data_IF_702693106143
#
_entry.id   IF_702693106143
#
_cell.length_a   1.000
_cell.length_b   1.000
_cell.length_c   1.000
_cell.angle_alpha   90.00
_cell.angle_beta   90.00
_cell.angle_gamma   90.00
#
_symmetry.space_group_name_H-M   'P 1'
#
loop_
_entity.id
_entity.type
_entity.pdbx_description
1 polymer ?
#
# COMPACT_ATOMS: atom_id res chain seq x y z
N UNK A 1 10.93 -13.86 -24.73
CA UNK A 1 10.54 -13.43 -23.62
C UNK A 1 11.45 -14.80 -23.06
N UNK A 2 13.05 -14.64 -22.96
CA UNK A 2 13.83 -15.31 -22.34
C UNK A 2 13.21 -16.39 -21.09
N UNK A 3 13.15 -17.92 -22.12
CA UNK A 3 12.26 -18.88 -20.83
C UNK A 3 12.46 -18.98 -19.47
N UNK A 4 13.23 -18.72 -18.58
CA UNK A 4 13.83 -18.91 -17.39
C UNK A 4 13.83 -17.54 -16.30
N UNK A 5 14.05 -16.22 -17.21
CA UNK A 5 14.16 -15.42 -16.82
C UNK A 5 12.59 -14.16 -16.46
N UNK A 6 12.18 -13.99 -15.47
CA UNK A 6 11.06 -13.31 -14.86
C UNK A 6 11.56 -11.83 -14.87
N UNK A 7 12.83 -11.48 -13.91
CA UNK A 7 12.94 -10.13 -13.34
C UNK A 7 14.47 -9.73 -13.73
N UNK A 8 14.48 -8.58 -13.84
CA UNK A 8 15.33 -7.16 -13.57
C UNK A 8 16.74 -7.60 -12.57
N UNK A 9 17.92 -7.92 -13.25
CA UNK A 9 19.47 -8.74 -12.46
C UNK A 9 18.81 -9.97 -12.30
N UNK A 10 18.31 -10.94 -12.85
CA UNK A 10 18.25 -12.51 -13.02
C UNK A 10 19.35 -13.23 -14.14
N UNK A 11 20.19 -13.54 -13.09
CA UNK A 11 20.90 -14.21 -14.24
C UNK A 11 20.29 -15.66 -14.71
N UNK A 12 20.53 -16.00 -15.56
CA UNK A 12 19.66 -17.18 -16.54
C UNK A 12 20.77 -17.29 -17.98
N UNK A 13 20.27 -18.40 -18.83
CA UNK A 13 20.87 -19.37 -19.53
C UNK A 13 21.35 -18.10 -20.55
N UNK A 14 20.13 -17.13 -21.12
CA UNK A 14 20.05 -15.64 -22.03
C UNK A 14 20.20 -14.70 -21.44
N UNK A 15 20.57 -14.67 -19.78
CA UNK A 15 21.23 -13.78 -19.14
C UNK A 15 22.08 -13.74 -18.86
N UNK A 16 23.55 -13.40 -18.83
CA UNK A 16 24.75 -13.78 -18.14
C UNK A 16 25.09 -12.44 -17.06
N UNK A 17 25.91 -12.60 -16.38
CA UNK A 17 26.01 -12.08 -15.48
C UNK A 17 28.16 -11.96 -15.82
N UNK A 18 28.47 -11.07 -16.31
CA UNK A 18 29.88 -10.76 -16.29
C UNK A 18 29.88 -9.41 -16.29
N UNK A 19 31.10 -8.86 -16.84
CA UNK A 19 31.62 -7.28 -16.47
C UNK A 19 30.69 -6.15 -17.51
N UNK A 20 30.63 -6.40 -18.79
CA UNK A 20 29.39 -6.31 -19.34
C UNK A 20 27.92 -6.26 -19.06
N UNK A 21 27.03 -7.63 -18.48
CA UNK A 21 25.73 -7.32 -18.65
C UNK A 21 25.95 -8.13 -17.08
N UNK A 22 24.57 -7.49 -16.54
CA UNK A 22 24.22 -7.67 -15.18
C UNK A 22 23.37 -8.53 -15.12
N UNK A 23 23.08 -9.87 -15.83
CA UNK A 23 21.75 -10.11 -15.67
C UNK A 23 20.41 -9.17 -16.78
N UNK A 24 19.24 -9.54 -16.26
CA UNK A 24 18.27 -9.41 -17.53
C UNK A 24 17.89 -8.12 -16.83
N UNK A 25 17.63 -7.15 -18.25
CA UNK A 25 17.66 -5.99 -17.78
C UNK A 25 16.14 -5.35 -18.22
N UNK A 26 15.23 -5.83 -18.68
CA UNK A 26 14.14 -5.92 -19.21
C UNK A 26 13.60 -6.18 -18.11
N UNK A 27 12.45 -4.86 -17.32
CA UNK A 27 11.09 -4.90 -16.78
C UNK A 27 10.50 -6.57 -16.99
N UNK A 28 9.85 -6.73 -16.06
CA UNK A 28 8.79 -8.17 -15.83
C UNK A 28 7.50 -7.69 -17.19
N UNK A 29 7.30 -9.16 -17.33
CA UNK A 29 6.00 -8.48 -18.49
C UNK A 29 5.28 -8.84 -17.50
N UNK A 30 4.10 -8.04 -16.87
CA UNK A 30 2.89 -8.38 -15.93
C UNK A 30 1.87 -9.25 -17.25
N UNK A 31 1.29 -10.23 -17.81
CA UNK A 31 0.97 -11.14 -18.27
C UNK A 31 -0.94 -10.63 -17.39
N UNK A 32 -1.27 -10.40 -16.35
CA UNK A 32 -2.16 -10.32 -15.69
C UNK A 32 -3.10 -8.90 -15.89
N UNK A 33 -2.12 -7.80 -16.16
CA UNK A 33 -2.37 -6.67 -16.69
C UNK A 33 -2.78 -6.55 -18.26
N UNK A 34 -1.66 -7.90 -18.93
CA UNK A 34 -2.12 -7.68 -20.42
C UNK A 34 -3.34 -8.30 -20.76
N UNK A 35 -3.79 -9.24 -19.71
CA UNK A 35 -5.43 -10.21 -19.98
C UNK A 35 -6.40 -9.10 -19.40
N UNK A 36 -5.91 -8.52 -18.75
CA UNK A 36 -6.89 -7.35 -17.64
C UNK A 36 -7.34 -6.07 -19.21
N UNK A 37 -6.76 -5.65 -20.17
CA UNK A 37 -6.77 -4.80 -20.76
C UNK A 37 -7.46 -5.16 -21.90
N UNK A 38 -7.72 -6.85 -22.48
CA UNK A 38 -9.12 -7.32 -23.14
C UNK A 38 -10.46 -7.09 -22.17
N UNK A 39 -10.50 -6.49 -21.09
CA UNK A 39 -11.84 -6.00 -20.43
C UNK A 39 -12.50 -7.64 -20.29
N UNK A 40 -12.72 -8.37 -21.17
CA UNK A 40 -13.76 -9.73 -21.46
C UNK A 40 -12.87 -10.86 -20.35
N UNK A 41 -11.63 -10.71 -20.33
CA UNK A 41 -11.50 -11.68 -19.79
C UNK A 41 -11.40 -11.96 -18.00
N UNK A 42 -11.34 -13.15 -17.59
CA UNK A 42 -11.11 -12.77 -16.19
C UNK A 42 -9.88 -13.66 -15.81
N UNK A 43 -9.11 -12.70 -14.94
CA UNK A 43 -7.70 -12.73 -14.75
C UNK A 43 -7.55 -13.02 -12.91
N UNK A 44 -6.86 -14.40 -12.88
CA UNK A 44 -6.32 -14.17 -11.16
C UNK A 44 -4.70 -14.83 -11.42
N UNK A 45 -4.07 -13.97 -10.66
CA UNK A 45 -2.57 -13.92 -9.76
C UNK A 45 -2.52 -14.68 -8.80
N UNK A 46 -1.77 -15.79 -8.74
CA UNK A 46 -2.00 -16.19 -7.44
C UNK A 46 -0.56 -16.83 -7.08
N UNK A 47 -0.43 -17.70 -5.63
CA UNK A 47 0.33 -18.34 -4.83
C UNK A 47 -0.14 -19.35 -4.06
N UNK A 48 0.71 -20.40 -4.41
CA UNK A 48 0.33 -21.55 -3.51
C UNK A 48 0.58 -21.46 -2.24
N UNK A 49 1.59 -20.42 -1.54
CA UNK A 49 1.53 -19.71 0.12
C UNK A 49 -0.40 -18.86 0.24
N UNK A 50 -1.28 -18.69 -0.68
CA UNK A 50 -2.55 -18.70 -0.31
C UNK A 50 -3.65 -18.97 -0.86
N UNK A 51 -3.83 -20.83 -0.18
CA UNK A 51 -4.49 -21.44 -0.79
C UNK A 51 -6.24 -20.63 -0.75
N UNK A 52 -6.66 -20.20 -0.06
CA UNK A 52 -7.73 -19.21 0.14
C UNK A 52 -7.72 -18.80 -1.18
N UNK A 53 -7.07 -18.12 -1.31
CA UNK A 53 -7.18 -16.92 -2.89
C UNK A 53 -7.08 -17.71 -4.02
N UNK A 54 -6.49 -18.64 -3.96
CA UNK A 54 -6.44 -19.99 -5.32
C UNK A 54 -7.64 -20.10 -5.56
N UNK A 55 -7.83 -21.20 -4.32
CA UNK A 55 -9.62 -21.75 -4.33
C UNK A 55 -10.29 -20.83 -4.77
N UNK A 56 -10.59 -19.67 -3.93
CA UNK A 56 -12.03 -18.74 -4.43
C UNK A 56 -11.42 -18.14 -6.13
N UNK A 57 -10.74 -17.95 -6.46
CA UNK A 57 -10.12 -17.52 -7.59
C UNK A 57 -10.29 -18.48 -8.47
N UNK A 58 -10.09 -19.93 -8.55
CA UNK A 58 -10.17 -21.04 -9.26
C UNK A 58 -11.68 -21.26 -9.58
N UNK A 59 -12.67 -21.16 -8.92
CA UNK A 59 -13.96 -21.57 -8.70
C UNK A 59 -14.76 -20.37 -9.04
N UNK A 60 -14.61 -19.58 -9.10
CA UNK A 60 -14.81 -17.65 -9.95
C UNK A 60 -14.33 -17.95 -11.42
N UNK A 61 -13.15 -18.14 -11.91
CA UNK A 61 -12.68 -18.13 -12.82
C UNK A 61 -12.82 -19.54 -13.57
N UNK A 62 -13.43 -20.29 -13.42
CA UNK A 62 -13.76 -22.07 -13.80
C UNK A 62 -15.60 -21.74 -14.12
N UNK A 63 -16.03 -21.06 -13.51
CA UNK A 63 -17.77 -20.70 -13.64
C UNK A 63 -17.97 -19.29 -14.54
N UNK A 64 -16.82 -18.73 -14.68
CA UNK A 64 -17.20 -17.09 -15.12
C UNK A 64 -17.84 -18.03 -16.69
N UNK A 65 -18.21 -17.17 -17.82
CA UNK A 65 -19.26 -17.53 -19.02
C UNK A 65 -17.39 -16.98 -20.19
N UNK A 66 -17.02 -16.51 -19.48
CA UNK A 66 -15.73 -15.83 -20.64
C UNK A 66 -14.39 -16.59 -20.38
N UNK A 67 -13.35 -16.29 -21.52
CA UNK A 67 -11.85 -16.45 -21.28
C UNK A 67 -11.36 -16.38 -19.64
N UNK A 68 -11.13 -17.52 -19.54
CA UNK A 68 -10.13 -17.22 -18.03
C UNK A 68 -8.67 -17.49 -17.78
N UNK A 69 -7.77 -16.43 -17.32
CA UNK A 69 -6.36 -16.95 -16.90
C UNK A 69 -5.73 -16.93 -15.84
N UNK A 70 -5.28 -18.05 -15.43
CA UNK A 70 -4.72 -18.19 -14.53
C UNK A 70 -3.19 -18.00 -14.42
N UNK A 71 -2.79 -16.93 -13.58
CA UNK A 71 -1.11 -16.71 -13.39
C UNK A 71 -0.48 -17.43 -12.37
N UNK A 72 0.35 -18.39 -12.45
CA UNK A 72 0.28 -18.96 -10.42
C UNK A 72 1.71 -18.46 -10.48
N UNK A 73 2.02 -18.27 -9.54
CA UNK A 73 3.82 -18.72 -8.95
C UNK A 73 4.44 -19.57 -8.76
N UNK A 74 5.22 -20.10 -9.42
CA UNK A 74 5.68 -21.69 -8.57
C UNK A 74 7.42 -21.35 -8.97
N UNK A 75 7.80 -21.53 -7.78
CA UNK A 75 9.29 -22.02 -7.35
C UNK A 75 9.86 -23.19 -8.39
N UNK A 76 10.76 -22.92 -8.94
CA UNK A 76 11.43 -23.67 -9.59
C UNK A 76 12.81 -24.41 -8.43
N UNK A 77 13.28 -25.04 -8.02
CA UNK A 77 13.94 -25.06 -6.92
C UNK A 77 15.39 -25.70 -7.64
N UNK A 78 16.00 -26.27 -8.52
CA UNK A 78 17.07 -26.06 -9.48
C UNK A 78 17.16 -24.62 -10.12
N UNK A 79 16.60 -23.60 -10.54
CA UNK A 79 16.21 -23.18 -11.60
C UNK A 79 17.03 -21.43 -10.78
N UNK A 80 16.06 -21.47 -9.22
CA UNK A 80 16.25 -20.60 -8.42
C UNK A 80 17.52 -20.64 -7.48
N UNK A 81 17.68 -22.07 -7.63
CA UNK A 81 18.51 -22.17 -6.87
C UNK A 81 18.14 -22.18 -5.14
N UNK A 82 16.91 -22.60 -4.93
CA UNK A 82 16.35 -23.02 -3.48
C UNK A 82 16.21 -24.37 -2.83
N UNK A 83 16.26 -24.62 -1.80
CA UNK A 83 16.35 -25.45 -1.28
C UNK A 83 14.90 -26.64 -1.51
N UNK A 84 14.55 -28.28 -1.58
CA UNK A 84 13.79 -28.71 -2.37
C UNK A 84 12.38 -28.75 -1.41
N UNK A 85 13.03 -27.98 -0.06
CA UNK A 85 11.37 -27.90 0.82
C UNK A 85 11.20 -26.52 0.60
N UNK A 86 11.51 -25.63 -0.22
CA UNK A 86 11.41 -24.61 0.41
C UNK A 86 10.18 -23.57 -0.49
N UNK A 87 9.53 -24.44 -1.35
CA UNK A 87 8.67 -24.18 -2.68
C UNK A 87 7.54 -23.12 -2.13
N UNK A 88 7.20 -23.64 -1.08
CA UNK A 88 6.25 -22.48 -0.06
C UNK A 88 6.30 -21.80 0.28
N UNK A 89 7.33 -21.63 0.97
CA UNK A 89 8.11 -20.73 1.70
C UNK A 89 8.71 -19.25 0.88
N UNK A 90 9.33 -19.97 -0.11
CA UNK A 90 9.62 -18.59 -1.38
C UNK A 90 8.17 -18.05 -2.20
N UNK A 91 7.08 -19.00 -2.40
CA UNK A 91 6.21 -18.51 -2.61
C UNK A 91 5.11 -17.81 -1.85
N UNK A 92 5.44 -17.66 -0.50
CA UNK A 92 5.03 -16.73 0.34
C UNK A 92 5.71 -15.75 -0.39
N UNK A 93 7.14 -15.52 0.13
CA UNK A 93 8.07 -14.50 0.02
C UNK A 93 8.04 -13.76 -0.88
N UNK A 94 7.56 -14.05 -2.49
CA UNK A 94 7.47 -13.51 -3.65
C UNK A 94 6.04 -12.41 -3.65
N UNK A 95 5.11 -13.38 -2.49
CA UNK A 95 3.86 -12.13 -2.42
C UNK A 95 4.59 -10.72 -1.20
N UNK A 96 5.16 -11.77 -0.44
CA UNK A 96 4.84 -10.44 0.82
C UNK A 96 5.92 -9.42 0.49
N UNK A 97 6.92 -9.49 -0.79
CA UNK A 97 7.75 -9.05 -0.87
C UNK A 97 7.71 -8.36 -2.28
N UNK A 98 6.25 -7.87 -2.82
CA UNK A 98 5.73 -7.29 -3.80
C UNK A 98 6.62 -7.92 -5.14
N UNK A 99 6.91 -8.65 -5.27
CA UNK A 99 7.40 -9.55 -6.51
C UNK A 99 6.92 -10.23 -7.46
N UNK A 100 5.67 -10.90 -6.86
CA UNK A 100 4.31 -11.12 -7.20
C UNK A 100 3.20 -11.66 -6.51
N UNK A 101 2.62 -10.26 -6.71
CA UNK A 101 1.35 -9.82 -5.39
C UNK A 101 -0.30 -10.34 -6.20
N UNK A 102 -1.11 -10.63 -5.11
CA UNK A 102 -1.89 -11.66 -5.49
C UNK A 102 -2.51 -10.26 -6.19
N UNK A 103 -3.76 -10.79 -7.51
CA UNK A 103 -4.66 -9.99 -7.68
C UNK A 103 -5.92 -10.76 -8.44
N UNK A 104 -6.80 -10.31 -8.71
CA UNK A 104 -8.65 -10.61 -9.58
C UNK A 104 -8.54 -9.82 -10.79
N UNK A 105 -9.32 -10.39 -11.09
CA UNK A 105 -10.07 -9.12 -12.32
C UNK A 105 -11.11 -10.09 -12.46
N UNK A 106 -12.06 -9.69 -12.37
CA UNK A 106 -13.61 -10.34 -12.64
C UNK A 106 -14.30 -8.72 -13.34
N UNK A 107 -14.72 -9.27 -15.04
CA UNK A 107 -15.18 -8.07 -15.23
C UNK A 107 -17.08 -8.22 -15.15
N UNK A 108 -17.53 -9.50 -14.47
CA UNK A 108 -18.83 -9.37 -14.08
C UNK A 108 -19.47 -8.52 -12.81
N UNK A 109 -18.31 -8.03 -12.40
CA UNK A 109 -18.31 -7.66 -10.69
C UNK A 109 -18.97 -6.13 -10.85
N UNK A 110 -18.49 -5.85 -12.15
CA UNK A 110 -18.90 -4.11 -12.36
C UNK A 110 -18.97 -3.64 -13.93
N UNK A 111 -19.10 -2.16 -14.26
CA UNK A 111 -18.69 -1.45 -15.48
C UNK A 111 -17.44 -0.82 -15.13
N UNK A 112 -17.22 -0.57 -13.76
CA UNK A 112 -15.43 0.35 -13.25
C UNK A 112 -14.14 -0.63 -13.26
N UNK A 113 -13.36 -0.15 -13.69
CA UNK A 113 -12.28 -1.07 -13.45
C UNK A 113 -11.82 -1.34 -12.11
N UNK A 114 -12.25 -0.10 -10.87
CA UNK A 114 -12.30 -0.55 -9.43
C UNK A 114 -13.16 -1.19 -8.58
N UNK A 115 -14.19 -1.80 -9.30
CA UNK A 115 -15.33 -2.82 -8.94
C UNK A 115 -14.86 -4.15 -9.23
N UNK A 116 -14.24 -4.12 -10.81
CA UNK A 116 -13.55 -5.57 -11.03
C UNK A 116 -12.45 -5.88 -10.54
N UNK A 117 -11.57 -5.24 -10.26
CA UNK A 117 -9.90 -5.37 -9.90
C UNK A 117 -10.12 -5.35 -8.46
N UNK A 118 -9.29 -6.55 -8.10
CA UNK A 118 -9.45 -6.98 -6.44
C UNK A 118 -7.93 -7.33 -6.23
N UNK A 119 -7.47 -6.89 -5.01
CA UNK A 119 -6.10 -7.38 -4.69
C UNK A 119 -5.73 -7.80 -2.99
N UNK A 120 -6.90 -8.27 -2.42
CA UNK A 120 -7.02 -8.51 -1.48
C UNK A 120 -6.63 -9.97 -1.44
N UNK A 121 -6.32 -9.85 0.19
CA UNK A 121 -5.26 -11.47 0.17
C UNK A 121 -3.27 -10.93 0.14
N UNK A 122 -3.29 -9.65 -0.10
CA UNK A 122 -2.21 -9.26 -0.43
C UNK A 122 -1.87 -8.85 1.81
N UNK A 123 -0.61 -8.93 1.78
CA UNK A 123 -0.45 -8.23 3.09
C UNK A 123 -0.05 -6.71 3.62
N UNK A 124 -0.08 -5.81 4.93
CA UNK A 124 -0.16 -4.30 4.19
C UNK A 124 -0.62 -3.68 3.30
N UNK A 125 -1.99 -3.73 2.95
CA UNK A 125 -2.53 -3.35 1.63
C UNK A 125 -2.49 -1.62 1.43
N UNK A 126 -2.57 -0.89 2.36
CA UNK A 126 -1.92 0.11 2.22
C UNK A 126 -0.26 0.73 2.26
N UNK A 127 0.42 -0.08 2.47
CA UNK A 127 1.65 0.24 2.73
C UNK A 127 2.80 -0.23 1.65
N UNK A 128 3.69 0.48 1.06
CA UNK A 128 4.22 0.32 0.39
C UNK A 128 5.29 -1.53 0.57
N UNK A 129 5.23 -1.47 0.91
CA UNK A 129 6.37 -3.05 1.69
C UNK A 129 5.43 -3.05 3.14
N UNK A 130 5.45 -4.69 3.07
CA UNK A 130 5.04 -5.20 4.61
C UNK A 130 6.23 -5.16 5.39
N UNK A 131 5.96 -5.04 7.36
CA UNK A 131 7.22 -5.65 7.73
C UNK A 131 7.25 -6.82 8.57
N UNK A 132 8.32 -6.85 9.20
CA UNK A 132 8.56 -8.24 9.65
C UNK A 132 9.58 -8.40 10.81
N UNK A 133 9.96 -9.21 11.59
CA UNK A 133 10.56 -9.32 12.98
C UNK A 133 11.83 -10.49 12.54
N UNK A 134 13.10 -9.46 12.07
CA UNK A 134 14.45 -10.07 11.67
C UNK A 134 14.91 -10.36 12.95
N UNK A 135 15.18 -11.66 14.16
CA UNK A 135 15.64 -12.34 14.89
C UNK A 135 17.02 -11.78 14.79
N UNK A 136 18.16 -11.39 15.22
CA UNK A 136 19.57 -11.59 15.40
C UNK A 136 19.71 -11.96 16.74
N UNK A 137 21.61 -12.43 16.83
CA UNK A 137 22.31 -12.20 18.36
C UNK A 137 23.51 -10.77 18.61
N UNK A 138 23.05 -10.24 19.31
CA UNK A 138 23.52 -8.71 19.48
C UNK A 138 24.84 -9.10 19.90
N UNK A 139 25.65 -7.62 20.15
CA UNK A 139 26.78 -7.70 20.50
C UNK A 139 27.01 -8.42 21.96
N UNK A 140 26.39 -8.44 22.85
CA UNK A 140 26.36 -9.32 23.79
C UNK A 140 26.06 -10.55 24.34
N UNK A 141 25.79 -11.09 23.02
CA UNK A 141 25.22 -12.48 22.77
C UNK A 141 24.18 -12.95 23.04
N UNK A 142 22.96 -11.20 23.49
CA UNK A 142 21.54 -11.85 23.76
C UNK A 142 20.55 -11.76 22.18
N UNK A 143 19.84 -12.67 22.45
CA UNK A 143 18.62 -12.56 21.30
C UNK A 143 17.72 -11.10 21.55
N UNK A 144 17.87 -10.80 20.30
CA UNK A 144 17.31 -9.80 20.00
C UNK A 144 16.66 -9.60 18.49
N UNK A 145 15.49 -8.97 18.36
CA UNK A 145 14.80 -8.58 17.44
C UNK A 145 14.67 -7.05 16.85
N UNK A 146 14.47 -6.88 15.74
CA UNK A 146 13.87 -5.91 15.01
C UNK A 146 12.97 -5.81 13.37
N UNK A 147 12.01 -4.89 13.47
CA UNK A 147 11.19 -4.34 12.51
C UNK A 147 12.19 -4.12 10.88
N UNK A 148 11.82 -4.69 10.15
CA UNK A 148 12.84 -4.45 8.84
C UNK A 148 11.60 -4.37 7.48
N UNK A 149 11.68 -4.03 6.73
CA UNK A 149 10.50 -3.43 5.79
C UNK A 149 11.32 -4.79 4.75
N UNK A 150 10.01 -5.66 4.30
CA UNK A 150 10.62 -6.74 3.58
C UNK A 150 10.31 -6.35 1.94
N UNK A 151 11.68 -6.29 1.00
CA UNK A 151 11.26 -5.68 -0.43
C UNK A 151 11.60 -6.68 -1.21
N UNK A 152 11.41 -6.15 -2.67
CA UNK A 152 12.12 -7.30 -3.57
C UNK A 152 13.33 -7.84 -3.32
N UNK A 153 14.39 -7.15 -2.60
CA UNK A 153 15.96 -7.52 -2.81
C UNK A 153 16.22 -8.07 -1.63
N UNK A 154 15.34 -8.35 -0.57
CA UNK A 154 14.68 -9.40 0.50
C UNK A 154 14.49 -10.88 0.24
N UNK A 155 13.27 -10.43 -0.69
CA UNK A 155 13.40 -11.90 -2.01
C UNK A 155 14.46 -12.16 -2.44
N UNK A 156 14.86 -11.31 -3.26
CA UNK A 156 16.01 -11.49 -4.29
C UNK A 156 17.33 -12.29 -3.50
N UNK A 157 17.60 -12.05 -2.55
CA UNK A 157 18.77 -12.32 -1.91
C UNK A 157 18.38 -13.98 -1.46
N UNK A 158 17.63 -14.22 -1.26
CA UNK A 158 16.78 -15.78 -0.68
C UNK A 158 16.87 -16.78 -1.96
N UNK A 159 17.58 -16.31 -3.26
CA UNK A 159 18.01 -17.08 -4.52
C UNK A 159 19.10 -16.95 -5.33
N UNK A 160 19.26 -17.89 -5.44
CA UNK A 160 21.22 -18.22 -5.95
C UNK A 160 21.10 -17.23 -7.21
N UNK A 161 19.79 -17.78 -7.91
CA UNK A 161 19.70 -16.51 -9.54
C UNK A 161 20.11 -15.16 -9.35
N UNK A 162 19.95 -15.01 -7.85
CA UNK A 162 20.48 -13.26 -7.65
C UNK A 162 21.59 -13.14 -7.01
N UNK A 163 22.79 -14.01 -6.65
CA UNK A 163 23.60 -14.05 -5.83
C UNK A 163 24.48 -13.12 -5.83
N UNK A 164 24.92 -12.93 -7.06
CA UNK A 164 25.82 -12.19 -7.68
C UNK A 164 25.71 -10.95 -7.87
N UNK A 165 24.71 -9.76 -6.96
CA UNK A 165 23.93 -8.72 -7.72
C UNK A 165 23.89 -8.05 -5.77
N UNK A 166 24.62 -9.58 -4.87
CA UNK A 166 25.10 -8.92 -3.51
C UNK A 166 26.35 -8.72 -2.46
N UNK A 167 26.68 -7.78 -2.53
CA UNK A 167 27.66 -8.00 -1.54
C UNK A 167 27.51 -7.50 0.17
N UNK A 168 28.58 -8.53 0.84
CA UNK A 168 28.47 -7.82 2.12
C UNK A 168 29.62 -7.27 2.69
N UNK A 169 28.52 -6.06 3.56
CA UNK A 169 29.57 -4.94 4.29
C UNK A 169 30.27 -5.49 4.81
N UNK A 170 31.79 -5.59 5.11
CA UNK A 170 32.39 -5.50 6.98
C UNK A 170 32.10 -4.54 7.75
N UNK A 171 32.14 -4.98 8.89
CA UNK A 171 31.77 -3.95 10.14
C UNK A 171 32.50 -2.90 10.10
N UNK A 172 33.64 -3.55 10.05
CA UNK A 172 34.31 -1.88 10.18
C UNK A 172 34.35 -0.80 8.78
N UNK A 173 33.64 -1.56 7.49
CA UNK A 173 33.43 -0.40 6.75
C UNK A 173 31.66 0.45 6.63
N UNK A 174 31.17 0.30 7.86
CA UNK A 174 30.15 0.74 7.93
C UNK A 174 29.87 2.50 7.82
N UNK A 175 29.53 2.92 7.71
CA UNK A 175 29.57 4.56 7.51
C UNK A 175 28.02 5.08 7.55
N UNK A 176 27.84 6.37 8.00
CA UNK A 176 26.35 7.09 7.66
C UNK A 176 25.81 7.32 6.35
N UNK A 177 26.59 7.02 5.14
CA UNK A 177 26.14 6.94 4.13
C UNK A 177 25.74 5.92 3.92
N UNK A 178 25.17 5.14 4.36
CA UNK A 178 24.68 3.29 4.03
C UNK A 178 23.15 4.00 4.84
N UNK A 179 22.21 3.55 3.75
CA UNK A 179 20.93 4.07 3.89
C UNK A 179 19.94 2.90 3.72
N UNK A 180 19.02 2.46 5.05
CA UNK A 180 18.20 1.28 4.27
C UNK A 180 17.45 1.05 2.96
N UNK A 181 17.50 -0.19 2.40
CA UNK A 181 16.96 -0.26 1.05
C UNK A 181 15.85 1.03 1.48
N UNK A 182 14.61 0.23 1.80
CA UNK A 182 13.24 0.77 1.40
C UNK A 182 13.43 2.50 1.70
N UNK A 183 14.33 2.98 2.31
CA UNK A 183 14.40 4.51 2.60
C UNK A 183 14.86 5.32 1.69
N UNK A 184 16.08 4.39 1.38
CA UNK A 184 16.92 4.87 -0.07
C UNK A 184 16.07 5.10 -1.12
N UNK A 185 15.24 4.44 -1.38
CA UNK A 185 13.78 4.66 -2.81
C UNK A 185 13.06 5.76 -2.42
N UNK A 186 12.95 6.35 -1.24
CA UNK A 186 12.51 8.02 -1.07
C UNK A 186 13.09 8.60 -1.21
N UNK A 187 14.36 8.67 -1.15
CA UNK A 187 15.10 9.52 -1.34
C UNK A 187 14.86 10.49 -2.35
N UNK A 188 15.10 11.69 -2.86
CA UNK A 188 14.93 12.57 -3.97
C UNK A 188 16.07 12.33 -4.48
N UNK A 189 17.21 12.93 -3.55
CA UNK A 189 18.95 13.07 -3.39
C UNK A 189 19.83 12.11 -3.15
N UNK A 190 20.04 10.97 -4.11
CA UNK A 190 21.02 9.65 -4.36
C UNK A 190 22.37 9.47 -3.67
N UNK A 191 23.08 10.84 -4.02
CA UNK A 191 24.42 11.18 -4.69
C UNK A 191 25.00 10.68 -3.35
N UNK A 192 26.20 9.62 -3.55
CA UNK A 192 26.84 9.58 -2.04
C UNK A 192 26.01 8.33 -1.57
N UNK A 193 25.24 8.29 -1.56
CA UNK A 193 23.95 7.15 -0.53
C UNK A 193 24.96 5.74 -0.77
N UNK A 194 24.53 4.58 -0.17
CA UNK A 194 24.73 3.39 -0.35
C UNK A 194 23.50 2.39 -0.04
N UNK A 195 22.47 1.92 -0.55
CA UNK A 195 21.36 1.20 -0.16
C UNK A 195 21.82 0.04 0.24
N UNK A 196 21.80 -0.35 1.20
CA UNK A 196 21.89 -1.60 2.06
C UNK A 196 20.04 -2.42 2.32
N UNK A 197 20.55 -3.48 2.58
CA UNK A 197 19.32 -4.39 3.26
C UNK A 197 19.95 -5.22 4.29
N UNK A 198 19.36 -5.56 5.66
CA UNK A 198 19.62 -6.13 6.69
C UNK A 198 19.68 -7.97 6.84
N UNK A 199 20.35 -8.36 6.98
CA UNK A 199 20.47 -9.87 6.69
C UNK A 199 21.22 -10.47 8.33
N UNK A 200 21.70 -11.82 8.45
CA UNK A 200 22.07 -12.23 9.70
C UNK A 200 23.36 -13.34 8.89
N UNK A 201 24.20 -13.31 9.27
CA UNK A 201 25.71 -14.33 8.83
C UNK A 201 25.23 -15.56 9.59
N UNK A 202 25.99 -16.79 9.38
CA UNK A 202 26.00 -17.56 9.82
C UNK A 202 26.09 -18.25 11.05
N UNK A 203 26.50 -16.77 12.07
CA UNK A 203 26.50 -16.68 13.40
C UNK A 203 25.67 -16.34 14.34
N UNK A 204 24.20 -16.07 13.22
CA UNK A 204 22.65 -15.54 13.42
C UNK A 204 23.14 -13.74 13.86
N UNK A 205 24.29 -13.04 13.34
CA UNK A 205 24.68 -11.41 13.73
C UNK A 205 24.18 -10.88 12.54
N UNK A 206 23.61 -9.82 12.63
CA UNK A 206 23.73 -8.87 11.49
C UNK A 206 24.69 -8.22 10.86
N UNK A 207 24.48 -8.40 9.20
CA UNK A 207 25.14 -7.87 8.52
C UNK A 207 24.70 -6.59 7.79
N UNK A 208 25.04 -6.02 7.37
CA UNK A 208 24.49 -4.79 5.51
C UNK A 208 25.14 -5.40 4.49
N UNK A 209 23.86 -5.61 3.43
CA UNK A 209 24.04 -6.38 2.35
C UNK A 209 23.73 -5.33 1.01
N UNK A 210 24.72 -4.87 0.87
CA UNK A 210 24.62 -4.10 -0.37
C UNK A 210 23.88 -4.75 -1.71
N UNK A 211 22.97 -4.07 -1.69
CA UNK A 211 22.27 -4.90 -3.43
C UNK A 211 22.34 -4.04 -4.94
N UNK A 212 23.38 -4.57 -5.99
CA UNK A 212 23.78 -3.91 -6.72
C UNK A 212 22.59 -3.08 -7.71
N UNK A 213 23.06 -2.45 -8.62
CA UNK A 213 21.99 -1.68 -9.23
C UNK A 213 20.58 -1.78 -9.96
N UNK A 214 20.92 -3.21 -10.75
CA UNK A 214 20.02 -3.46 -11.19
C UNK A 214 18.53 -4.30 -10.04
N UNK A 215 19.24 -4.42 -9.08
CA UNK A 215 18.17 -4.93 -8.19
C UNK A 215 17.49 -3.48 -7.29
N UNK A 216 18.22 -2.78 -7.18
CA UNK A 216 17.59 -1.66 -6.83
C UNK A 216 16.66 -0.52 -7.87
N UNK A 217 16.80 -0.70 -8.84
CA UNK A 217 15.78 -0.79 -10.44
C UNK A 217 14.69 -1.71 -9.97
N UNK A 218 15.07 -2.93 -9.63
CA UNK A 218 13.91 -4.00 -9.39
C UNK A 218 13.21 -3.54 -8.15
N UNK A 219 13.84 -3.18 -7.10
CA UNK A 219 12.74 -2.66 -6.04
C UNK A 219 11.77 -1.63 -6.58
N UNK A 220 12.50 -0.68 -7.23
CA UNK A 220 11.69 0.69 -7.43
C UNK A 220 10.27 0.19 -8.49
N UNK A 221 10.81 -0.71 -9.62
CA UNK A 221 9.17 -1.26 -10.29
C UNK A 221 8.49 -1.84 -9.50
N UNK A 222 8.97 -2.52 -8.38
CA UNK A 222 7.92 -3.95 -8.16
C UNK A 222 6.89 -2.62 -7.18
N UNK A 223 7.72 -1.64 -5.88
CA UNK A 223 7.62 -0.20 -5.24
C UNK A 223 6.01 0.03 -6.54
N UNK A 224 6.74 0.79 -7.63
CA UNK A 224 5.61 1.48 -8.58
C UNK A 224 4.56 0.83 -8.97
N UNK A 225 4.79 -0.60 -9.41
CA UNK A 225 4.03 -1.52 -10.05
C UNK A 225 2.76 -1.71 -8.79
N UNK A 226 3.24 -2.34 -7.32
CA UNK A 226 2.27 -2.03 -6.38
C UNK A 226 1.32 -0.76 -6.34
N UNK A 227 2.34 0.60 -5.75
CA UNK A 227 0.96 1.43 -6.28
C UNK A 227 0.26 1.86 -7.37
N UNK A 228 0.34 1.35 -8.51
CA UNK A 228 -0.70 1.35 -9.48
C UNK A 228 -1.46 0.10 -9.23
N UNK A 229 -1.31 -1.40 -8.30
CA UNK A 229 -2.27 -2.03 -8.56
C UNK A 229 -3.04 -1.06 -7.14
N UNK A 230 -2.83 -0.77 -6.70
CA UNK A 230 -3.75 -0.01 -5.27
C UNK A 230 -4.60 1.02 -6.14
N UNK A 231 -4.02 1.81 -7.09
CA UNK A 231 -5.23 2.62 -7.60
C UNK A 231 -5.78 2.38 -8.75
N UNK A 232 -5.43 0.80 -9.93
CA UNK A 232 -6.67 0.35 -9.77
C UNK A 232 -7.62 -0.51 -9.15
N UNK A 233 -7.28 -0.97 -7.73
CA UNK A 233 -8.89 -1.32 -6.83
C UNK A 233 -9.18 -0.42 -6.26
N UNK A 234 -8.91 1.06 -6.72
CA UNK A 234 -9.58 2.31 -6.11
C UNK A 234 -9.11 2.53 -4.55
N UNK A 235 -7.98 1.82 -4.06
CA UNK A 235 -7.07 2.17 -2.81
C UNK A 235 -6.29 3.31 -3.17
N UNK A 236 -6.38 4.56 -3.04
CA UNK A 236 -5.88 5.79 -3.21
C UNK A 236 -5.71 6.53 -1.90
N UNK A 237 -4.74 6.73 -1.14
CA UNK A 237 -4.69 7.59 -0.16
C UNK A 237 -5.49 8.63 -0.08
N UNK A 238 -6.14 9.41 0.75
CA UNK A 238 -7.30 10.23 0.94
C UNK A 238 -6.57 11.32 0.54
N UNK A 239 -6.71 12.16 -0.78
CA UNK A 239 -6.41 13.15 -1.29
C UNK A 239 -7.42 14.33 -0.47
N UNK A 240 -6.34 15.25 0.25
CA UNK A 240 -7.11 16.04 1.09
C UNK A 240 -7.31 17.48 0.02
N UNK A 241 -8.46 17.39 -0.62
CA UNK A 241 -8.80 17.85 -1.49
C UNK A 241 -9.00 19.25 -0.76
N UNK A 242 -9.01 19.87 0.34
CA UNK A 242 -8.50 21.36 0.85
C UNK A 242 -7.35 21.69 0.63
N UNK A 243 -6.26 21.00 1.08
CA UNK A 243 -4.80 21.23 0.87
C UNK A 243 -4.63 21.37 -0.66
N UNK A 244 -5.29 21.09 -1.30
CA UNK A 244 -4.79 20.57 -2.96
C UNK A 244 -5.84 22.06 -3.79
N UNK A 245 -6.71 22.57 -2.70
CA UNK A 245 -7.37 23.45 -3.28
C UNK A 245 -6.87 24.93 -2.88
N UNK A 246 -6.31 25.23 -1.56
CA UNK A 246 -5.20 26.26 -0.85
C UNK A 246 -3.96 26.29 -1.92
N UNK A 247 -3.81 24.84 -2.19
CA UNK A 247 -2.46 25.29 -3.18
C UNK A 247 -2.73 25.98 -4.29
N UNK A 248 -3.32 25.19 -5.17
CA UNK A 248 -3.93 25.90 -6.19
C UNK A 248 -4.54 26.85 -6.35
N UNK A 249 -4.85 27.64 -5.10
CA UNK A 249 -5.35 29.07 -5.13
C UNK A 249 -4.20 30.00 -4.98
N UNK A 250 -3.30 29.34 -4.21
CA UNK A 250 -2.27 30.30 -3.90
C UNK A 250 -1.02 30.26 -4.88
N UNK A 251 -1.10 29.17 -5.81
CA UNK A 251 -0.14 29.31 -6.78
C UNK A 251 -0.76 30.22 -7.82
N UNK A 252 -2.17 30.02 -8.46
CA UNK A 252 -2.96 30.82 -9.04
C UNK A 252 -3.11 31.92 -8.84
N UNK A 253 -2.77 32.97 -7.35
CA UNK A 253 -2.83 34.17 -7.00
C UNK A 253 -1.44 34.58 -7.07
N UNK A 254 -0.33 34.01 -6.72
CA UNK A 254 0.87 34.27 -7.35
C UNK A 254 1.06 34.43 -8.65
N UNK A 255 0.56 33.54 -9.83
CA UNK A 255 0.86 33.26 -11.00
C UNK A 255 -0.22 34.95 -11.38
N UNK A 256 -1.03 35.14 -11.14
CA UNK A 256 -2.21 36.44 -11.64
C UNK A 256 -1.46 37.84 -10.72
N UNK A 257 -0.82 37.87 -9.63
CA UNK A 257 0.23 38.92 -9.31
C UNK A 257 1.13 39.34 -10.25
N UNK A 258 1.69 38.10 -10.70
CA UNK A 258 3.47 38.13 -11.78
C UNK A 258 2.17 38.66 -12.87
N UNK A 259 1.56 38.58 -13.51
CA UNK A 259 0.98 38.82 -14.55
C UNK A 259 0.75 40.13 -14.46
N UNK A 260 -0.44 40.56 -13.86
CA UNK A 260 -0.52 41.63 -13.50
C UNK A 260 0.83 43.00 -13.13
N UNK A 261 1.53 42.50 -12.38
CA UNK A 261 2.59 43.10 -12.46
C UNK A 261 3.14 43.31 -14.04
N UNK A 262 3.79 42.29 -14.50
CA UNK A 262 4.12 42.30 -16.28
C UNK A 262 2.91 43.02 -16.92
N UNK A 263 1.78 43.14 -16.58
CA UNK A 263 1.11 44.08 -17.29
C UNK A 263 0.59 45.41 -16.98
N UNK A 264 1.28 45.90 -15.81
CA UNK A 264 1.29 47.26 -15.76
C UNK A 264 2.99 47.75 -15.75
N UNK A 265 3.73 46.75 -15.88
CA UNK A 265 4.80 47.53 -16.21
C UNK A 265 5.17 48.09 -18.06
N UNK A 266 4.60 48.58 -18.22
CA UNK A 266 4.60 49.75 -18.78
C UNK A 266 3.61 51.41 -18.39
N UNK A 267 4.07 51.86 -17.13
CA UNK A 267 4.09 52.67 -16.74
C UNK A 267 4.80 53.06 -15.17
N UNK A 268 5.65 53.87 -15.38
CA UNK A 268 6.59 54.44 -13.98
C UNK A 268 5.85 54.73 -12.79
N UNK A 269 5.99 53.21 -11.77
CA UNK A 269 5.64 53.81 -10.46
C UNK A 269 6.44 53.19 -9.29
N UNK A 270 6.95 53.59 -8.16
CA UNK A 270 8.19 53.35 -7.25
C UNK A 270 7.74 52.30 -6.32
N UNK A 271 8.50 51.77 -6.16
CA UNK A 271 8.59 50.44 -5.26
C UNK A 271 8.07 51.10 -4.02
N UNK A 272 6.95 51.08 -3.20
CA UNK A 272 6.64 51.09 -2.11
C UNK A 272 5.43 52.13 -1.88
N UNK A 273 4.57 51.06 -2.41
CA UNK A 273 2.82 50.65 -1.34
C UNK A 273 2.52 49.08 -2.43
N UNK A 274 2.77 48.26 -1.96
CA UNK A 274 1.80 46.72 -2.21
C UNK A 274 0.97 46.88 -0.45
N UNK A 275 -0.06 47.06 -0.21
CA UNK A 275 -0.90 46.60 1.34
C UNK A 275 -1.07 45.38 0.71
N UNK A 276 -0.19 44.83 2.33
CA UNK A 276 -0.11 43.51 2.78
C UNK A 276 -1.97 43.27 3.01
N UNK A 277 -2.45 42.76 2.23
CA UNK A 277 -3.98 42.27 2.81
C UNK A 277 -3.89 40.96 3.45
N UNK A 278 -3.42 41.26 4.83
CA UNK A 278 -3.39 40.36 6.01
C UNK A 278 -5.10 40.11 5.68
N UNK A 279 -5.55 38.29 5.31
CA UNK A 279 -6.90 37.63 5.27
C UNK A 279 -7.31 38.24 6.82
N UNK A 280 -8.31 38.99 6.50
CA UNK A 280 -9.30 39.00 8.26
C UNK A 280 -9.50 37.74 8.62
N UNK A 281 -9.11 37.00 9.89
CA UNK A 281 -10.01 36.32 10.21
C UNK A 281 -11.16 36.37 10.29
N UNK A 282 -11.82 35.87 9.62
CA UNK A 282 -13.26 35.53 10.03
C UNK A 282 -13.75 34.28 10.87
N UNK A 283 -13.76 34.96 12.03
CA UNK A 283 -14.18 33.65 12.66
C UNK A 283 -15.51 32.98 12.40
N UNK A 284 -15.20 31.41 12.44
CA UNK A 284 -15.56 30.67 12.36
C UNK A 284 -17.23 30.91 12.97
N UNK A 285 -17.75 31.50 11.55
CA UNK A 285 -19.79 31.56 11.81
C UNK A 285 -20.23 30.46 12.19
N UNK A 286 -20.12 30.40 14.21
CA UNK A 286 -20.97 29.06 14.68
C UNK A 286 -21.61 28.31 13.27
N UNK A 287 -21.49 27.42 12.55
CA UNK A 287 -22.53 27.20 11.64
C UNK A 287 -23.81 26.20 12.39
N UNK A 288 -24.99 27.32 12.55
CA UNK A 288 -26.50 26.99 12.60
C UNK A 288 -26.86 26.03 11.18
N UNK A 289 -27.43 25.07 11.60
CA UNK A 289 -27.57 23.71 11.10
C UNK A 289 -28.47 24.12 9.98
N UNK A 290 -27.99 23.59 8.71
CA UNK A 290 -28.37 23.23 7.76
C UNK A 290 -28.98 22.24 7.51
N UNK A 291 -30.11 21.69 7.76
CA UNK A 291 -31.49 20.66 7.29
C UNK A 291 -31.25 20.59 5.67
N UNK A 292 -31.34 19.40 5.71
CA UNK A 292 -31.77 19.23 4.58
C UNK A 292 -30.82 18.28 3.39
N UNK A 293 -31.12 16.75 3.03
CA UNK A 293 -31.88 15.87 3.43
C UNK A 293 -31.46 14.34 3.68
N UNK A 294 -31.53 13.92 4.98
CA UNK A 294 -32.09 12.62 5.42
C UNK A 294 -30.61 12.26 5.84
N UNK A 295 -29.52 12.55 6.13
CA UNK A 295 -28.01 12.34 7.26
C UNK A 295 -28.58 12.57 8.68
N UNK A 296 -28.63 11.35 9.11
CA UNK A 296 -28.64 11.09 10.57
C UNK A 296 -27.09 10.34 11.13
N UNK A 297 -26.52 11.20 11.65
CA UNK A 297 -24.78 11.21 12.33
C UNK A 297 -25.32 9.77 13.26
N UNK A 298 -24.41 8.91 13.20
CA UNK A 298 -23.73 7.37 13.87
C UNK A 298 -23.77 8.11 15.39
N UNK A 299 -24.58 7.45 16.47
CA UNK A 299 -24.51 7.92 17.85
C UNK A 299 -24.39 6.84 18.78
N UNK A 300 -23.78 6.68 20.08
CA UNK A 300 -24.20 5.62 21.35
C UNK A 300 -24.93 5.89 22.46
N UNK A 301 -25.68 5.01 22.95
CA UNK A 301 -25.98 5.28 24.08
C UNK A 301 -25.23 4.76 25.45
N UNK A 302 -24.09 5.49 25.37
CA UNK A 302 -22.95 5.67 26.20
C UNK A 302 -23.44 5.35 27.54
N UNK A 303 -24.47 5.86 28.16
CA UNK A 303 -24.55 5.16 29.69
C UNK A 303 -25.07 3.61 29.52
N UNK A 304 -25.40 2.67 29.07
CA UNK A 304 -25.53 1.30 28.48
C UNK A 304 -24.54 0.87 27.94
N UNK A 305 -23.42 1.38 27.92
CA UNK A 305 -21.78 0.77 27.07
C UNK A 305 -21.30 -0.36 27.97
N UNK A 306 -21.64 -1.38 28.07
CA UNK A 306 -20.68 -2.77 28.92
C UNK A 306 -19.52 -2.90 29.02
N UNK A 307 -18.44 -2.02 28.21
CA UNK A 307 -17.08 -1.61 27.55
C UNK A 307 -16.37 -3.23 27.22
N UNK A 308 -16.81 -4.01 26.43
CA UNK A 308 -16.55 -5.30 26.16
C UNK A 308 -15.43 -4.98 24.86
N UNK A 309 -15.02 -3.69 24.60
CA UNK A 309 -13.73 -3.49 23.90
C UNK A 309 -14.16 -4.03 21.98
N UNK A 310 -15.26 -4.24 21.49
CA UNK A 310 -15.58 -4.77 20.96
C UNK A 310 -15.51 -3.28 19.31
N UNK A 311 -16.08 -2.64 20.03
CA UNK A 311 -16.05 -1.21 19.02
C UNK A 311 -14.74 -0.60 18.75
N UNK A 312 -14.28 -0.87 19.64
CA UNK A 312 -12.42 0.32 19.61
C UNK A 312 -11.99 -0.96 18.83
N UNK A 313 -11.99 -2.33 19.06
CA UNK A 313 -11.12 -3.30 18.29
C UNK A 313 -11.47 -3.29 16.99
N UNK A 314 -12.85 -3.06 16.71
CA UNK A 314 -13.57 -2.99 15.38
C UNK A 314 -12.68 -1.52 14.44
N UNK A 315 -12.95 -0.60 15.12
CA UNK A 315 -12.02 0.65 14.27
C UNK A 315 -11.91 1.84 15.33
N UNK A 316 -10.84 1.84 15.67
CA UNK A 316 -10.10 2.82 16.81
C UNK A 316 -9.98 3.99 16.62
N UNK A 317 -10.36 4.26 15.47
CA UNK A 317 -10.43 5.69 14.76
C UNK A 317 -11.79 6.09 14.41
N UNK A 318 -12.79 5.38 15.23
CA UNK A 318 -14.46 5.83 15.01
C UNK A 318 -14.72 5.56 16.43
N UNK A 319 -14.08 4.84 17.28
CA UNK A 319 -14.90 5.06 18.99
C UNK A 319 -13.29 4.84 19.86
N UNK A 320 -13.64 5.51 20.50
CA UNK A 320 -13.01 5.74 22.10
C UNK A 320 -13.58 5.35 22.98
N UNK A 321 -12.30 5.51 24.61
CA UNK A 321 -13.70 5.70 25.34
C UNK A 321 -13.27 6.49 26.50
N UNK A 322 -14.40 7.05 27.22
CA UNK A 322 -14.46 8.06 27.89
C UNK A 322 -13.95 7.44 29.53
N UNK A 323 -13.39 8.49 30.53
CA UNK A 323 -12.87 8.92 31.80
C UNK A 323 -13.67 7.55 32.61
N UNK A 324 -14.77 7.12 32.56
CA UNK A 324 -15.49 5.96 32.91
C UNK A 324 -15.85 4.93 31.85
N UNK A 325 -14.85 4.79 31.22
CA UNK A 325 -15.56 3.43 30.23
C UNK A 325 -16.92 3.40 29.21
N UNK A 326 -17.17 4.50 28.75
CA UNK A 326 -18.31 4.53 27.79
C UNK A 326 -18.09 4.42 26.66
N UNK A 327 -18.21 3.78 25.76
CA UNK A 327 -17.86 4.25 24.68
C UNK A 327 -18.26 5.45 23.68
N UNK A 328 -17.59 6.17 23.00
CA UNK A 328 -18.29 7.17 22.50
C UNK A 328 -17.67 7.22 20.94
N UNK A 329 -18.01 8.13 20.00
CA UNK A 329 -18.49 8.29 18.62
C UNK A 329 -17.24 9.29 18.39
N UNK A 330 -15.43 9.16 18.63
CA UNK A 330 -14.75 10.53 18.39
C UNK A 330 -15.02 10.80 16.76
N UNK A 331 -14.82 10.09 16.05
CA UNK A 331 -14.81 10.56 14.37
C UNK A 331 -16.03 9.70 13.56
N UNK A 332 -16.90 10.12 13.63
CA UNK A 332 -17.77 9.47 12.12
C UNK A 332 -17.69 8.96 11.06
N UNK A 333 -16.83 10.22 10.63
CA UNK A 333 -15.72 9.80 9.34
C UNK A 333 -14.51 9.21 9.43
N UNK A 334 -14.36 8.54 10.38
CA UNK A 334 -12.86 8.14 10.83
C UNK A 334 -12.31 6.76 10.17
N UNK A 335 -13.66 6.13 9.67
CA UNK A 335 -13.46 4.70 8.61
C UNK A 335 -14.91 4.58 7.70
N UNK A 336 -14.87 3.51 7.20
CA UNK A 336 -15.89 3.10 6.27
C UNK A 336 -17.35 2.63 7.48
N UNK A 337 -18.45 3.33 6.35
CA UNK A 337 -19.63 3.49 7.21
C UNK A 337 -19.62 1.37 7.62
N UNK A 338 -19.40 0.69 6.70
CA UNK A 338 -19.32 -0.83 7.57
C UNK A 338 -19.07 -0.99 8.64
N UNK A 339 -17.81 -0.30 9.26
CA UNK A 339 -17.42 -0.25 10.22
C UNK A 339 -18.59 0.05 11.39
N UNK A 340 -19.40 1.17 11.36
CA UNK A 340 -20.47 1.35 12.20
C UNK A 340 -21.46 0.42 12.38
N UNK A 341 -21.18 0.38 10.51
CA UNK A 341 -23.05 -1.21 10.88
C UNK A 341 -22.39 -2.92 11.53
N UNK A 342 -20.79 -2.48 11.16
CA UNK A 342 -20.48 -4.44 11.87
C UNK A 342 -20.26 -3.81 13.83
N UNK A 343 -20.22 -2.55 13.91
CA UNK A 343 -19.95 -2.31 15.36
C UNK A 343 -20.98 -2.01 16.16
N UNK A 344 -22.20 -1.94 15.45
CA UNK A 344 -23.58 -2.34 16.09
C UNK A 344 -24.24 -3.20 15.89
N UNK A 345 -23.50 -4.31 15.19
CA UNK A 345 -24.10 -6.00 14.92
C UNK A 345 -23.47 -6.52 16.09
N UNK A 346 -22.26 -6.47 16.68
CA UNK A 346 -20.77 -7.08 17.07
C UNK A 346 -21.52 -6.39 18.92
N UNK A 347 -21.77 -4.93 19.26
CA UNK A 347 -22.18 -4.25 20.48
C UNK A 347 -23.12 -5.53 21.62
N UNK A 348 -22.39 -5.76 22.04
CA UNK A 348 -23.49 -6.64 23.32
C UNK A 348 -24.63 -6.53 23.72
N UNK A 349 -24.23 -4.63 24.19
CA UNK A 349 -25.21 -3.93 24.82
C UNK A 349 -26.49 -3.36 23.66
N UNK A 350 -26.17 -4.08 22.44
CA UNK A 350 -26.66 -2.90 21.33
C UNK A 350 -26.67 -1.39 21.65
N UNK A 351 -26.23 -0.74 22.18
CA UNK A 351 -26.39 0.70 22.20
C UNK A 351 -25.44 1.59 20.56
N UNK A 352 -25.34 0.63 19.86
CA UNK A 352 -24.32 1.60 19.04
C UNK A 352 -25.30 2.03 18.01
N UNK A 353 -25.66 3.12 17.08
CA UNK A 353 -26.52 3.57 16.31
C UNK A 353 -25.58 4.13 14.79
N UNK A 354 -25.68 3.00 13.77
CA UNK A 354 -24.39 3.61 12.69
C UNK A 354 -25.21 4.73 11.80
N UNK A 355 -26.36 5.48 12.31
CA UNK A 355 -26.62 6.47 10.89
C UNK A 355 -26.96 6.23 10.15
N UNK A 356 -27.21 7.26 8.79
CA UNK A 356 -26.93 6.94 7.88
C UNK A 356 -25.77 7.24 7.07
N UNK A 357 -24.82 6.83 5.56
CA UNK A 357 -23.57 6.80 5.54
C UNK A 357 -23.57 7.88 4.80
N UNK A 358 -22.30 8.26 5.10
CA UNK A 358 -21.49 9.77 5.05
C UNK A 358 -21.23 9.62 3.59
N UNK A 359 -20.74 8.65 3.12
CA UNK A 359 -19.97 8.18 1.63
C UNK A 359 -21.19 7.31 1.32
N UNK A 360 -21.85 7.97 0.04
CA UNK A 360 -22.72 7.33 -1.00
C UNK A 360 -21.69 6.31 -1.81
N UNK A 361 -20.64 6.61 -2.03
CA UNK A 361 -19.88 5.88 -2.99
C UNK A 361 -19.40 4.64 -2.08
N UNK A 362 -19.82 3.92 -1.35
CA UNK A 362 -19.57 2.41 -0.76
C UNK A 362 -19.70 1.59 -0.90
N UNK A 363 -18.76 0.25 -1.46
CA UNK A 363 -19.01 -0.70 -1.49
C UNK A 363 -20.25 -1.50 -0.94
N UNK A 364 -21.27 -1.62 -1.57
CA UNK A 364 -22.28 -2.79 -1.05
C UNK A 364 -23.55 -1.76 -0.31
N UNK A 365 -23.49 -0.35 -0.35
CA UNK A 365 -24.49 0.25 0.64
C UNK A 365 -25.59 -0.05 1.16
N UNK A 366 -26.31 0.03 0.05
CA UNK A 366 -27.45 -0.55 0.25
C UNK A 366 -28.06 -1.98 1.04
N UNK A 367 -27.01 -2.87 1.09
CA UNK A 367 -27.16 -3.87 1.99
C UNK A 367 -26.86 -3.39 3.42
N UNK A 368 -25.28 -2.55 3.79
CA UNK A 368 -25.37 -2.15 4.79
C UNK A 368 -26.06 -1.09 5.17
N UNK A 369 -26.90 -0.30 4.34
CA UNK A 369 -28.32 0.27 5.22
C UNK A 369 -29.53 -0.48 5.53
N UNK A 370 -29.78 -1.70 4.73
CA UNK A 370 -30.63 -2.20 5.19
C UNK A 370 -30.19 -3.12 6.42
N UNK A 371 -29.09 -3.75 6.87
CA UNK A 371 -28.80 -4.42 8.06
C UNK A 371 -28.64 -2.86 9.58
N UNK A 372 -28.50 -1.77 9.07
CA UNK A 372 -28.24 -1.12 9.96
C UNK A 372 -29.68 -0.47 10.31
N UNK A 373 -30.69 -0.74 9.61
CA UNK A 373 -31.98 0.19 9.63
C UNK A 373 -32.70 -0.68 10.94
N UNK A 374 -32.21 -1.51 11.54
CA UNK A 374 -32.57 -2.23 12.92
C UNK A 374 -31.85 -1.98 14.21
N UNK A 375 -30.78 -1.06 14.09
CA UNK A 375 -30.00 -0.18 14.89
C UNK A 375 -30.14 1.13 14.65
N UNK A 376 -31.03 1.61 14.14
CA UNK A 376 -31.39 3.39 13.82
C UNK A 376 -32.73 3.64 14.86
#
# INVERSE_FOLDING_TARGET
QACTSGFTGQVSDMAQFGKAAQGKEEVRKEIALVGMAHRTTYIMQGSIANPTHLIEGFIEGINARRPALFNIYSACMPEHGIADDLAEHQSKLAVESRAYPLLRYNPDKGTLPEECFDIEGNPAIEEDWPSYALSYVDEHGDAAAMQVPLTFADFAITEARFRKQFRTVPRDAWNDNMVPLAEYLTLEDREGKFPFIWAVDKKNRLIRVIPAAPIVRACEDRRNFWRMLKSLAGIRPAADTTQIEERVRAEFARTLATRILEMAGDGNLPAAAVPIVEPVPIAPAAAAAANGDGYIAPWIDSSQCTACDECTTINPKIFAYDEHRHAYIKNPKGGPYRDLVRAAEKCTAQVIHPGTPFDPREKDLDKLIKRAAQYL
#
